data_IF_159354798046
#
_entry.id   IF_159354798046
#
_cell.length_a   1.000
_cell.length_b   1.000
_cell.length_c   1.000
_cell.angle_alpha   90.00
_cell.angle_beta   90.00
_cell.angle_gamma   90.00
#
_symmetry.space_group_name_H-M   'P 1'
#
loop_
_entity.id
_entity.type
_entity.pdbx_description
1 polymer ?
#
# COMPACT_ATOMS: atom_id res chain seq x y z
N UNK A 1 3.20 16.31 1.10
CA UNK A 1 2.56 15.29 0.04
C UNK A 1 4.40 14.38 0.30
N UNK A 2 4.12 13.24 0.69
CA UNK A 2 5.67 12.37 1.08
C UNK A 2 5.85 11.80 -0.16
N UNK A 3 4.94 11.83 -1.11
CA UNK A 3 5.36 10.66 -2.62
C UNK A 3 4.94 11.41 -3.83
N UNK A 4 5.72 11.66 -4.45
CA UNK A 4 5.04 12.74 -5.47
C UNK A 4 5.12 11.43 -6.91
N UNK A 5 3.42 11.14 -7.03
CA UNK A 5 3.13 9.68 -7.94
C UNK A 5 4.17 9.68 -9.56
N UNK A 6 4.24 11.41 -9.68
CA UNK A 6 5.43 11.18 -11.31
C UNK A 6 6.48 10.16 -11.04
N UNK A 7 7.38 10.31 -9.61
CA UNK A 7 8.36 9.80 -9.53
C UNK A 7 8.13 8.09 -9.44
N UNK A 8 6.99 7.84 -9.68
CA UNK A 8 6.60 5.88 -9.97
C UNK A 8 7.05 6.12 -10.89
N UNK A 9 7.88 4.44 -11.26
CA UNK A 9 7.85 3.87 -11.77
C UNK A 9 6.61 3.23 -12.99
N UNK A 10 6.71 3.52 -13.96
CA UNK A 10 5.59 3.08 -14.74
C UNK A 10 5.90 1.83 -15.14
N UNK A 11 4.79 0.74 -15.14
CA UNK A 11 5.20 -0.16 -16.25
C UNK A 11 4.11 -0.47 -17.30
N UNK A 12 3.92 -1.42 -18.48
CA UNK A 12 3.55 -1.65 -19.45
C UNK A 12 2.04 -1.85 -19.08
N UNK A 13 1.33 -1.78 -17.89
CA UNK A 13 0.12 -2.19 -17.72
C UNK A 13 -0.56 -0.96 -17.25
N UNK A 14 -1.21 -0.38 -17.90
CA UNK A 14 -1.92 1.15 -17.72
C UNK A 14 -2.95 0.95 -16.02
N UNK A 15 -3.57 -0.56 -15.71
CA UNK A 15 -4.34 -0.54 -14.32
C UNK A 15 -3.27 -0.12 -13.51
N UNK A 16 -1.55 -0.99 -13.34
CA UNK A 16 -1.17 -1.11 -13.07
C UNK A 16 -0.57 0.32 -12.52
N UNK A 17 -0.33 1.16 -13.17
CA UNK A 17 -0.23 3.08 -13.32
C UNK A 17 -1.02 3.34 -12.40
N UNK A 18 -2.21 3.19 -12.70
CA UNK A 18 -3.63 4.00 -12.10
C UNK A 18 -2.96 3.28 -10.98
N UNK A 19 -3.67 2.10 -10.58
CA UNK A 19 -3.25 1.57 -9.17
C UNK A 19 -2.53 2.43 -7.97
N UNK A 20 -0.97 2.14 -8.73
CA UNK A 20 -0.06 2.67 -7.70
C UNK A 20 -0.33 4.32 -7.92
N UNK A 21 -0.63 5.18 -8.76
CA UNK A 21 -1.23 6.78 -8.26
C UNK A 21 -2.02 6.34 -7.41
N UNK A 22 -2.59 5.67 -7.42
CA UNK A 22 -4.06 6.03 -6.57
C UNK A 22 -3.77 5.11 -4.51
N UNK A 23 -2.46 4.25 -4.79
CA UNK A 23 -2.16 3.71 -3.52
C UNK A 23 -0.98 5.22 -2.88
N UNK A 24 -0.08 5.79 -3.87
CA UNK A 24 0.48 6.75 -3.23
C UNK A 24 -0.30 8.02 -3.22
N UNK A 25 -1.72 8.20 -3.76
CA UNK A 25 -2.43 9.50 -2.48
C UNK A 25 -2.80 8.94 -1.44
N UNK A 26 -3.60 7.63 -1.60
CA UNK A 26 -3.54 6.97 -0.05
C UNK A 26 -2.68 7.37 1.14
N UNK A 27 -1.30 6.63 0.49
CA UNK A 27 -0.03 6.96 1.41
C UNK A 27 -0.10 8.30 2.05
N UNK A 28 0.00 9.42 1.08
CA UNK A 28 -0.17 10.62 0.71
C UNK A 28 -0.86 11.52 1.97
N UNK A 29 -2.41 10.95 2.24
CA UNK A 29 -2.98 11.38 3.00
C UNK A 29 -3.54 10.85 4.22
N UNK A 30 -3.08 9.66 4.47
CA UNK A 30 -2.21 9.18 5.47
C UNK A 30 -1.42 9.85 6.51
N UNK A 31 -0.12 10.11 5.80
CA UNK A 31 1.05 11.26 5.93
C UNK A 31 0.20 12.38 6.53
N UNK A 32 -0.49 12.61 5.56
CA UNK A 32 -0.98 14.12 6.01
C UNK A 32 -2.11 14.00 7.34
N UNK A 33 -2.64 13.14 7.60
CA UNK A 33 -3.25 13.21 9.23
C UNK A 33 -2.75 12.54 10.15
N UNK A 34 -1.79 11.95 9.78
CA UNK A 34 -0.39 11.52 10.97
C UNK A 34 0.10 13.02 11.62
N UNK A 35 0.40 13.79 10.54
CA UNK A 35 1.22 15.43 10.78
C UNK A 35 0.36 16.06 11.32
N UNK A 36 -1.21 15.43 11.23
CA UNK A 36 -1.98 16.61 12.02
C UNK A 36 -2.49 16.44 13.46
N UNK A 37 -2.36 15.04 13.43
CA UNK A 37 -2.60 14.32 15.09
C UNK A 37 -4.16 14.03 14.86
N UNK A 38 -4.73 13.71 13.46
CA UNK A 38 -6.11 13.18 13.44
C UNK A 38 -6.05 11.90 13.29
N UNK A 39 -5.70 11.37 14.97
CA UNK A 39 -6.20 10.07 15.16
C UNK A 39 -7.19 9.24 14.61
N UNK A 40 -8.48 10.20 14.31
CA UNK A 40 -9.82 8.99 13.97
C UNK A 40 -9.71 9.32 12.74
N UNK A 41 -9.00 9.87 11.82
CA UNK A 41 -9.11 10.39 10.23
C UNK A 41 -8.53 8.83 10.04
N UNK A 42 -6.97 8.90 10.92
CA UNK A 42 -5.86 7.73 10.51
C UNK A 42 -6.32 6.27 10.89
N UNK A 43 -6.76 6.09 11.63
CA UNK A 43 -7.65 4.75 11.27
C UNK A 43 -8.46 3.98 10.22
N UNK A 44 -9.22 5.33 9.58
CA UNK A 44 -9.60 5.11 8.45
C UNK A 44 -8.91 5.15 6.96
N UNK A 45 -8.05 6.11 6.76
CA UNK A 45 -7.28 6.35 6.12
C UNK A 45 -6.35 5.04 6.02
N UNK A 46 -5.82 4.52 6.93
CA UNK A 46 -4.72 3.17 7.51
C UNK A 46 -5.78 1.54 6.80
N UNK A 47 -6.85 2.07 7.35
CA UNK A 47 -7.89 0.58 6.79
C UNK A 47 -8.23 0.61 4.59
N UNK A 48 -8.34 1.87 4.71
CA UNK A 48 -8.33 2.10 2.98
C UNK A 48 -7.14 2.10 2.29
N UNK A 49 -5.87 2.36 2.78
CA UNK A 49 -4.34 2.24 2.12
C UNK A 49 -4.00 0.64 2.20
N UNK A 50 -4.64 -0.18 3.38
CA UNK A 50 -4.07 -1.15 3.42
C UNK A 50 -4.69 -2.50 2.55
N UNK A 51 -5.78 -1.80 2.18
CA UNK A 51 -7.11 -2.65 1.09
C UNK A 51 -6.60 -2.30 -0.04
N UNK A 52 -6.43 -1.13 -0.44
CA UNK A 52 -5.69 -0.73 -1.86
C UNK A 52 -4.91 -1.18 -2.17
N UNK A 53 -3.91 -1.31 -1.46
CA UNK A 53 -2.16 -2.08 -1.72
C UNK A 53 -2.87 -3.61 -1.46
N UNK A 54 -3.72 -4.23 -0.81
CA UNK A 54 -3.27 -6.00 -0.54
C UNK A 54 -4.61 -6.30 -2.18
N UNK A 55 -5.48 -5.61 -2.60
CA UNK A 55 -6.02 -5.87 -3.50
C UNK A 55 -5.23 -5.04 -5.22
N UNK A 56 -4.72 -4.82 -5.54
CA UNK A 56 -3.78 -4.38 -6.15
C UNK A 56 -2.42 -5.58 -6.11
N UNK A 57 -2.11 -6.11 -5.13
CA UNK A 57 -1.56 -7.12 -4.78
C UNK A 57 -1.86 -8.82 -5.41
N UNK A 58 -3.39 -8.99 -5.22
CA UNK A 58 -4.08 -9.99 -5.51
C UNK A 58 -4.24 -9.74 -7.28
N UNK A 59 -4.90 -8.87 -7.32
CA UNK A 59 -4.65 -8.16 -9.20
C UNK A 59 -3.50 -9.14 -9.87
N UNK A 60 -2.31 -8.55 -9.07
CA UNK A 60 -1.33 -8.62 -9.76
C UNK A 60 -0.41 -10.08 -10.13
N UNK A 61 -0.77 -10.98 -8.76
CA UNK A 61 -0.29 -12.00 -8.39
C UNK A 61 -1.65 -13.03 -9.05
N UNK A 62 -2.64 -12.81 -9.58
CA UNK A 62 -3.33 -13.99 -10.56
C UNK A 62 -3.14 -13.77 -11.82
N UNK A 63 -2.66 -12.32 -12.47
CA UNK A 63 -2.44 -11.91 -14.21
C UNK A 63 -1.16 -12.66 -14.07
N UNK A 64 0.21 -12.67 -13.31
CA UNK A 64 1.28 -13.28 -13.12
C UNK A 64 1.11 -14.71 -13.21
N UNK A 65 0.14 -15.08 -12.42
CA UNK A 65 0.15 -16.23 -13.00
C UNK A 65 -0.23 -17.43 -13.78
N UNK A 66 -1.62 -16.49 -14.43
CA UNK A 66 -2.25 -16.85 -15.59
C UNK A 66 -1.29 -16.53 -16.86
N UNK A 67 -0.36 -15.68 -16.57
CA UNK A 67 1.04 -15.31 -17.52
C UNK A 67 1.72 -16.49 -17.92
N UNK A 68 1.99 -16.76 -16.81
CA UNK A 68 3.11 -17.99 -16.24
C UNK A 68 4.39 -16.94 -15.95
N UNK A 69 4.18 -16.05 -15.74
CA UNK A 69 5.74 -14.88 -15.63
C UNK A 69 6.81 -15.58 -14.98
N UNK A 70 7.29 -15.56 -15.30
CA UNK A 70 8.94 -16.50 -14.94
C UNK A 70 9.20 -16.06 -13.18
N UNK A 71 8.60 -14.44 -13.15
CA UNK A 71 9.68 -13.71 -11.99
C UNK A 71 8.16 -14.08 -10.65
N UNK A 72 7.15 -14.81 -10.71
CA UNK A 72 5.89 -14.96 -10.36
C UNK A 72 6.45 -14.92 -8.68
N UNK A 73 7.18 -16.33 -8.83
CA UNK A 73 7.14 -16.37 -6.98
C UNK A 73 8.09 -15.54 -6.04
N UNK A 74 9.13 -14.79 -6.95
CA UNK A 74 9.86 -13.94 -6.39
C UNK A 74 9.39 -12.84 -6.23
N UNK A 75 8.10 -11.82 -7.22
CA UNK A 75 7.38 -11.38 -6.86
C UNK A 75 6.46 -11.46 -5.60
N UNK A 76 5.61 -12.34 -5.47
CA UNK A 76 4.76 -12.73 -4.63
C UNK A 76 5.65 -12.77 -3.56
N UNK A 77 6.74 -13.37 -2.69
CA UNK A 77 7.40 -13.19 -1.86
C UNK A 77 7.41 -11.84 -1.35
N UNK A 78 8.52 -10.71 -2.25
CA UNK A 78 8.09 -9.05 -1.87
C UNK A 78 6.41 -9.00 -1.55
N UNK A 79 5.63 -9.60 -2.10
CA UNK A 79 4.14 -8.81 -1.42
C UNK A 79 4.28 -9.36 -0.21
N UNK A 80 4.21 -10.54 -0.21
CA UNK A 80 3.74 -11.56 1.32
C UNK A 80 4.83 -10.70 2.34
N UNK A 81 5.83 -10.61 2.18
CA UNK A 81 6.38 -9.75 2.79
C UNK A 81 6.15 -8.37 3.40
N UNK A 82 5.43 -7.81 2.45
CA UNK A 82 4.99 -6.07 2.79
C UNK A 82 3.86 -6.37 3.57
N UNK A 83 2.72 -7.24 3.14
CA UNK A 83 1.40 -7.82 3.49
C UNK A 83 1.55 -7.91 5.22
N UNK A 84 3.17 -8.39 5.80
CA UNK A 84 3.63 -8.61 6.96
C UNK A 84 3.60 -7.54 7.99
N UNK A 85 4.30 -6.63 7.10
CA UNK A 85 4.61 -5.42 7.76
C UNK A 85 3.59 -4.44 7.55
N UNK A 86 2.74 -4.43 6.42
CA UNK A 86 1.05 -3.64 6.75
C UNK A 86 0.61 -4.29 8.10
N UNK A 87 0.34 -5.33 8.34
CA UNK A 87 0.00 -6.18 9.31
C UNK A 87 0.44 -5.70 10.70
N UNK A 88 1.95 -5.71 10.73
CA UNK A 88 2.49 -5.37 12.03
C UNK A 88 2.56 -3.50 12.31
N UNK A 89 2.05 -2.79 11.23
CA UNK A 89 1.74 -1.60 11.26
C UNK A 89 0.66 -1.02 11.79
N UNK A 90 -0.82 -1.88 11.35
CA UNK A 90 -2.38 -1.73 11.70
C UNK A 90 -1.97 -2.08 13.15
N UNK A 91 -1.37 -3.38 13.64
CA UNK A 91 -1.93 -3.65 15.38
C UNK A 91 -0.83 -2.75 16.20
N UNK A 92 0.18 -1.98 15.51
CA UNK A 92 1.24 -1.04 16.70
C UNK A 92 0.01 -0.19 16.21
N UNK A 93 -0.58 0.78 15.39
CA UNK A 93 -1.29 2.01 15.38
C UNK A 93 -2.84 1.32 16.33
N UNK A 94 -3.37 0.42 16.04
CA UNK A 94 -4.25 -0.21 16.63
C UNK A 94 -4.54 -0.30 18.10
N UNK A 95 -3.11 -0.62 18.90
CA UNK A 95 -2.60 -0.62 19.93
C UNK A 95 -2.19 0.79 20.63
N UNK A 96 -1.85 1.41 20.13
CA UNK A 96 -1.18 2.49 20.57
C UNK A 96 -1.63 4.14 20.06
N UNK A 97 -2.51 4.26 18.95
CA UNK A 97 -2.97 5.61 18.48
C UNK A 97 -2.07 6.28 18.27
N UNK A 98 -0.68 5.92 18.43
CA UNK A 98 0.54 7.00 18.49
C UNK A 98 1.03 7.29 17.14
N UNK A 99 0.44 8.48 16.76
CA UNK A 99 1.51 9.07 15.59
C UNK A 99 2.89 8.92 14.93
N UNK A 100 3.97 8.92 15.90
CA UNK A 100 5.18 8.82 16.27
C UNK A 100 5.24 7.71 16.03
N UNK A 101 4.65 6.15 16.27
CA UNK A 101 5.02 4.64 15.90
C UNK A 101 4.58 4.33 14.40
N UNK A 102 4.27 5.14 13.59
CA UNK A 102 3.51 4.86 12.53
C UNK A 102 4.71 5.98 11.46
#
# INVERSE_FOLDING_TARGET
MLIDPKEIQKVANMFFNAAHEDIAESVNRLHDALLRGDTESVSGLMEEMIFDIVDHFEMEEEMMKDAEFFGYPMHKAEHDQMRKELSALREEWERTRDPEKV
#
